data_IF_650567784208
#
_entry.id   IF_650567784208
#
_cell.length_a   1.000
_cell.length_b   1.000
_cell.length_c   1.000
_cell.angle_alpha   90.00
_cell.angle_beta   90.00
_cell.angle_gamma   90.00
#
_symmetry.space_group_name_H-M   'P 1'
#
loop_
_entity.id
_entity.type
_entity.pdbx_description
1 polymer ?
#
# COMPACT_ATOMS: atom_id res chain seq x y z
N UNK A 1 -9.68 -3.99 25.40
CA UNK A 1 -10.26 -5.60 25.62
C UNK A 1 -9.47 -6.10 26.35
N UNK A 2 -9.65 -7.64 26.87
CA UNK A 2 -9.36 -7.81 27.31
C UNK A 2 -8.12 -9.15 27.13
N UNK A 3 -6.83 -9.25 27.05
CA UNK A 3 -5.92 -9.90 26.74
C UNK A 3 -5.54 -11.60 26.53
N UNK A 4 -6.68 -11.47 27.49
CA UNK A 4 -6.67 -13.14 27.86
C UNK A 4 -7.58 -13.66 26.97
N UNK A 5 -8.52 -12.90 25.98
CA UNK A 5 -9.87 -13.43 24.88
C UNK A 5 -8.29 -13.23 23.78
N UNK A 6 -7.83 -12.29 23.61
CA UNK A 6 -7.20 -12.32 22.42
C UNK A 6 -6.02 -13.84 21.90
N UNK A 7 -5.23 -14.02 23.08
CA UNK A 7 -4.32 -14.90 22.77
C UNK A 7 -4.95 -16.27 22.83
N UNK A 8 -5.81 -16.98 23.07
CA UNK A 8 -7.00 -17.47 23.02
C UNK A 8 -7.56 -17.55 21.39
N UNK A 9 -8.15 -16.30 20.88
CA UNK A 9 -8.44 -16.53 19.93
C UNK A 9 -7.50 -17.10 18.75
N UNK A 10 -6.40 -16.29 18.56
CA UNK A 10 -5.00 -16.38 18.05
C UNK A 10 -4.89 -17.89 18.16
N UNK A 11 -4.51 -18.70 19.36
CA UNK A 11 -4.45 -19.71 19.06
C UNK A 11 -5.61 -20.67 18.62
N UNK A 12 -6.69 -20.51 18.69
CA UNK A 12 -7.81 -21.09 17.98
C UNK A 12 -7.53 -20.62 16.55
N UNK A 13 -7.30 -19.30 16.12
CA UNK A 13 -7.08 -19.28 14.42
C UNK A 13 -6.33 -20.02 14.38
N UNK A 14 -5.17 -19.50 14.46
CA UNK A 14 -3.67 -20.54 14.23
C UNK A 14 -3.87 -22.29 14.32
N UNK A 15 -4.59 -22.74 14.63
CA UNK A 15 -5.05 -24.01 14.60
C UNK A 15 -5.94 -24.56 13.57
N UNK A 16 -6.73 -23.50 13.45
CA UNK A 16 -8.27 -23.50 12.10
C UNK A 16 -7.19 -23.37 10.84
N UNK A 17 -6.35 -22.50 11.18
CA UNK A 17 -5.27 -21.91 9.57
C UNK A 17 -4.19 -23.52 9.33
N UNK A 18 -3.71 -23.64 10.43
CA UNK A 18 -2.98 -25.00 10.48
C UNK A 18 -3.50 -26.58 9.78
N UNK A 19 -4.68 -26.09 10.22
CA UNK A 19 -5.67 -27.25 9.44
C UNK A 19 -6.08 -27.34 8.34
N UNK A 20 -6.79 -25.78 7.86
CA UNK A 20 -7.10 -25.40 6.60
C UNK A 20 -5.76 -26.11 5.24
N UNK A 21 -4.68 -25.13 5.94
CA UNK A 21 -3.63 -25.48 5.45
C UNK A 21 -3.16 -27.47 4.89
N UNK A 22 -3.40 -27.80 5.50
CA UNK A 22 -3.13 -29.39 5.38
C UNK A 22 -3.49 -29.66 4.36
N UNK A 23 -5.47 -30.32 4.02
CA UNK A 23 -5.65 -29.79 2.74
C UNK A 23 -6.91 -28.98 2.76
N UNK A 24 -6.46 -27.92 2.18
CA UNK A 24 -8.09 -26.32 1.68
C UNK A 24 -8.99 -26.89 1.12
N UNK A 25 -8.85 -28.46 0.46
CA UNK A 25 -10.44 -28.69 -0.68
C UNK A 25 -11.15 -29.18 0.66
N UNK A 26 -10.74 -29.90 1.90
CA UNK A 26 -11.29 -30.80 2.77
C UNK A 26 -11.67 -30.26 3.63
N UNK A 27 -10.88 -29.49 3.69
CA UNK A 27 -10.73 -28.91 5.37
C UNK A 27 -11.59 -27.09 5.38
N UNK A 28 -11.44 -26.23 4.66
CA UNK A 28 -12.21 -24.69 4.36
C UNK A 28 -13.73 -25.48 4.47
N UNK A 29 -14.13 -26.30 3.66
CA UNK A 29 -15.68 -26.52 3.87
C UNK A 29 -16.09 -26.61 5.47
N UNK A 30 -14.98 -27.83 5.83
CA UNK A 30 -15.88 -27.91 7.02
C UNK A 30 -15.62 -26.68 8.40
N UNK A 31 -14.86 -25.85 8.14
CA UNK A 31 -14.84 -24.47 8.61
C UNK A 31 -15.56 -23.67 8.62
N UNK A 32 -15.45 -23.20 7.19
CA UNK A 32 -16.95 -22.32 7.52
C UNK A 32 -18.11 -23.23 7.59
N UNK A 33 -18.70 -24.27 7.69
CA UNK A 33 -19.68 -24.85 8.23
C UNK A 33 -19.84 -24.63 9.60
N UNK A 34 -18.54 -24.81 10.28
CA UNK A 34 -18.78 -24.83 11.98
C UNK A 34 -18.65 -23.26 12.12
N UNK A 35 -17.98 -22.20 11.31
CA UNK A 35 -18.31 -20.86 11.35
C UNK A 35 -19.77 -20.34 11.36
N UNK A 36 -20.33 -20.92 10.49
CA UNK A 36 -22.27 -20.98 10.29
C UNK A 36 -22.61 -20.81 11.16
N UNK A 37 -22.47 -22.34 11.49
CA UNK A 37 -23.09 -22.89 13.10
C UNK A 37 -22.97 -22.27 14.60
N UNK A 38 -21.64 -21.35 14.53
CA UNK A 38 -21.21 -20.56 15.58
C UNK A 38 -21.70 -19.06 15.15
N UNK A 39 -22.43 -18.72 14.35
CA UNK A 39 -22.43 -17.31 13.80
C UNK A 39 -23.70 -16.75 14.89
N UNK A 40 -23.78 -16.47 15.89
CA UNK A 40 -25.01 -15.40 16.57
C UNK A 40 -25.31 -14.11 15.60
N UNK A 41 -24.70 -13.53 15.08
CA UNK A 41 -25.11 -11.91 14.52
C UNK A 41 -25.44 -12.37 12.59
N UNK A 42 -27.04 -11.59 12.72
CA UNK A 42 -26.76 -11.63 11.23
C UNK A 42 -25.91 -11.34 10.33
N UNK A 43 -25.37 -10.15 10.53
CA UNK A 43 -24.03 -10.03 10.04
C UNK A 43 -23.16 -10.87 9.67
N UNK A 44 -22.55 -11.64 10.51
CA UNK A 44 -21.72 -12.51 10.44
C UNK A 44 -22.06 -14.14 9.80
N UNK A 45 -23.63 -13.98 10.02
CA UNK A 45 -23.98 -15.33 9.43
C UNK A 45 -23.95 -14.65 7.60
N UNK A 46 -24.28 -13.45 7.02
CA UNK A 46 -24.52 -13.18 6.22
C UNK A 46 -22.63 -13.04 5.88
N UNK A 47 -21.78 -12.42 6.46
CA UNK A 47 -20.30 -12.64 5.66
C UNK A 47 -19.97 -14.42 5.66
N UNK A 48 -20.31 -15.33 6.66
CA UNK A 48 -19.53 -16.41 6.52
C UNK A 48 -20.74 -17.52 5.30
N UNK A 49 -21.83 -17.03 4.78
CA UNK A 49 -22.27 -17.40 3.69
C UNK A 49 -22.33 -16.64 1.88
N UNK A 50 -21.92 -15.58 2.20
CA UNK A 50 -20.77 -15.00 0.81
C UNK A 50 -19.42 -15.92 0.94
N UNK A 51 -18.49 -16.21 1.83
CA UNK A 51 -17.36 -17.27 1.82
C UNK A 51 -17.36 -18.25 1.27
N UNK A 52 -18.49 -18.77 1.87
CA UNK A 52 -19.23 -20.21 1.73
C UNK A 52 -19.43 -20.58 0.09
N UNK A 53 -20.31 -19.40 -0.72
CA UNK A 53 -20.46 -18.97 -1.65
C UNK A 53 -19.28 -18.63 -2.92
N UNK A 54 -18.23 -17.89 -2.36
CA UNK A 54 -17.02 -17.46 -3.11
C UNK A 54 -16.67 -19.22 -2.94
N UNK A 55 -16.27 -19.80 -2.29
CA UNK A 55 -15.52 -21.43 -1.70
C UNK A 55 -16.18 -22.55 -2.88
N UNK A 56 -17.48 -22.59 -3.00
CA UNK A 56 -18.40 -23.76 -3.75
C UNK A 56 -17.72 -23.50 -5.02
N UNK A 57 -17.84 -22.35 -5.90
CA UNK A 57 -17.20 -21.76 -6.70
C UNK A 57 -15.72 -21.66 -7.32
N UNK A 58 -15.81 -23.14 -7.57
CA UNK A 58 -13.96 -23.60 -7.84
C UNK A 58 -13.24 -22.81 -8.78
N UNK A 59 -14.34 -22.40 -9.68
CA UNK A 59 -14.13 -21.89 -11.04
C UNK A 59 -14.04 -20.00 -10.83
N UNK A 60 -14.41 -20.05 -9.90
CA UNK A 60 -14.01 -18.35 -9.46
C UNK A 60 -12.61 -18.00 -9.27
N UNK A 61 -12.30 -16.80 -9.18
CA UNK A 61 -10.87 -16.07 -8.97
C UNK A 61 -11.05 -16.05 -7.90
N UNK A 62 -11.38 -15.85 -7.32
CA UNK A 62 -11.11 -15.70 -5.25
C UNK A 62 -11.11 -17.15 -4.97
N UNK A 63 -11.51 -18.00 -5.27
CA UNK A 63 -11.00 -19.50 -4.80
C UNK A 63 -9.94 -19.70 -5.68
N UNK A 64 -9.38 -19.79 -6.50
CA UNK A 64 -8.09 -19.51 -7.32
C UNK A 64 -7.04 -18.90 -6.64
N UNK A 65 -7.37 -17.64 -5.92
CA UNK A 65 -6.50 -16.98 -5.61
C UNK A 65 -6.26 -17.58 -4.21
N UNK A 66 -7.25 -17.87 -3.51
CA UNK A 66 -6.89 -18.16 -2.07
C UNK A 66 -6.45 -19.90 -2.09
N UNK A 67 -6.52 -20.86 -3.30
CA UNK A 67 -5.95 -21.62 -3.39
C UNK A 67 -4.44 -21.27 -3.79
N UNK A 68 -3.86 -20.94 -4.24
CA UNK A 68 -2.71 -20.77 -5.19
C UNK A 68 -1.68 -19.98 -3.95
N UNK A 69 -2.62 -19.15 -3.22
CA UNK A 69 -1.89 -18.88 -1.34
C UNK A 69 -1.52 -19.72 -0.67
N UNK A 70 -2.68 -20.62 -0.48
CA UNK A 70 -2.24 -21.59 0.29
C UNK A 70 -1.69 -22.95 -0.22
N UNK A 71 -1.74 -23.19 -1.74
CA UNK A 71 -0.56 -24.36 -1.93
C UNK A 71 0.64 -24.06 -2.56
N UNK A 72 1.31 -22.94 -2.90
CA UNK A 72 1.95 -22.31 -3.60
C UNK A 72 2.81 -21.72 -2.32
N UNK A 73 2.65 -21.24 -1.52
CA UNK A 73 3.14 -20.20 -0.69
C UNK A 73 4.01 -21.17 0.36
N UNK A 74 5.43 -20.73 0.67
CA UNK A 74 6.22 -21.83 1.70
C UNK A 74 5.80 -21.49 3.14
N UNK A 75 5.25 -22.42 3.69
CA UNK A 75 4.54 -23.06 5.14
C UNK A 75 4.63 -21.53 6.13
N UNK A 76 6.02 -21.42 5.85
CA UNK A 76 6.16 -20.24 7.71
C UNK A 76 5.85 -18.81 6.70
N UNK A 77 5.80 -18.44 5.36
CA UNK A 77 5.10 -17.23 5.03
C UNK A 77 3.64 -17.17 4.66
N UNK A 78 2.96 -18.60 4.79
CA UNK A 78 1.79 -18.50 4.92
C UNK A 78 1.09 -18.41 6.18
N UNK A 79 2.17 -19.39 7.23
CA UNK A 79 1.58 -18.98 8.61
C UNK A 79 1.46 -17.62 9.32
N UNK A 80 2.59 -16.77 8.75
CA UNK A 80 2.88 -15.46 9.04
C UNK A 80 1.93 -14.46 8.45
N UNK A 81 1.69 -14.61 6.94
CA UNK A 81 0.62 -13.32 6.79
C UNK A 81 -0.88 -13.48 7.33
N UNK A 82 -1.12 -14.99 7.54
CA UNK A 82 -2.41 -15.09 8.41
C UNK A 82 -2.08 -14.68 9.50
N UNK A 83 -0.99 -14.65 10.54
CA UNK A 83 -1.25 -14.02 11.76
C UNK A 83 -1.22 -12.43 11.82
N UNK A 84 0.23 -11.87 11.31
CA UNK A 84 0.63 -10.54 10.98
C UNK A 84 -0.67 -9.51 10.41
N UNK A 85 -0.71 -10.01 9.07
CA UNK A 85 -1.37 -9.21 8.21
C UNK A 85 -2.54 -9.40 8.68
N UNK A 86 -3.53 -10.54 8.63
CA UNK A 86 -5.13 -10.50 8.61
C UNK A 86 -5.28 -10.19 10.21
N UNK A 87 -4.77 -10.90 11.09
CA UNK A 87 -5.19 -11.14 12.60
C UNK A 87 -4.67 -9.65 13.43
N UNK A 88 -3.32 -9.49 13.09
CA UNK A 88 -2.71 -8.46 14.19
C UNK A 88 -3.00 -6.81 13.50
N UNK A 89 -3.13 -6.77 12.16
CA UNK A 89 -2.57 -5.59 11.78
C UNK A 89 -4.53 -5.26 11.31
N UNK A 90 -5.36 -6.20 11.16
CA UNK A 90 -6.92 -6.45 10.94
C UNK A 90 -7.57 -6.58 12.86
N UNK A 91 -7.85 -7.78 12.97
CA UNK A 91 -8.47 -7.49 13.83
C UNK A 91 -7.89 -7.42 15.19
N UNK A 92 -6.80 -7.55 15.73
CA UNK A 92 -5.96 -6.70 16.61
C UNK A 92 -5.90 -5.20 16.81
N UNK A 93 -5.31 -4.51 15.92
CA UNK A 93 -4.75 -3.57 15.47
C UNK A 93 -5.88 -2.41 15.73
N UNK A 94 -6.98 -2.59 14.64
CA UNK A 94 -7.83 -1.38 14.26
C UNK A 94 -8.42 -1.20 16.05
N UNK A 95 -9.18 -2.03 16.34
CA UNK A 95 -9.60 -1.94 18.31
C UNK A 95 -9.01 -1.16 18.47
N UNK A 96 -7.36 -0.83 18.35
CA UNK A 96 -6.67 -0.34 19.47
C UNK A 96 -6.32 0.82 18.70
N UNK A 97 -6.34 0.91 17.45
CA UNK A 97 -6.51 2.61 16.70
C UNK A 97 -7.21 3.29 17.28
N UNK A 98 -8.77 2.77 17.19
CA UNK A 98 -9.59 3.22 17.55
C UNK A 98 -9.77 3.82 19.40
N UNK A 99 -9.29 2.85 19.78
CA UNK A 99 -9.38 3.41 20.99
C UNK A 99 -8.01 4.34 21.02
N UNK A 100 -7.55 4.24 20.40
CA UNK A 100 -5.89 5.22 20.58
C UNK A 100 -6.65 6.78 19.80
N UNK A 101 -7.23 6.82 19.16
CA UNK A 101 -7.79 7.93 18.43
C UNK A 101 -8.58 8.96 18.87
N UNK A 102 -9.45 8.02 19.86
CA UNK A 102 -10.23 8.57 20.61
C UNK A 102 -9.50 9.44 22.15
N UNK A 103 -8.71 8.06 22.56
CA UNK A 103 -8.06 8.39 23.47
C UNK A 103 -7.21 10.03 23.53
N UNK A 104 -6.00 10.07 22.39
CA UNK A 104 -5.48 10.75 22.04
C UNK A 104 -5.96 12.45 21.43
N UNK A 105 -7.19 11.73 20.47
CA UNK A 105 -7.45 12.95 19.99
C UNK A 105 -6.52 13.15 18.63
N UNK A 106 -6.53 12.48 17.96
CA UNK A 106 -5.50 12.12 16.58
C UNK A 106 -5.91 11.45 16.00
N UNK A 107 -5.41 11.24 14.79
CA UNK A 107 -5.58 9.83 13.72
C UNK A 107 -4.48 8.85 13.92
N UNK A 108 -4.64 7.38 13.85
CA UNK A 108 -3.65 6.57 14.69
C UNK A 108 -3.96 5.56 12.66
N UNK A 109 -2.10 5.45 12.27
CA UNK A 109 -2.65 4.69 10.87
C UNK A 109 -2.37 3.44 11.28
N UNK A 110 -3.19 2.81 10.28
CA UNK A 110 -2.86 1.77 9.88
C UNK A 110 -1.50 0.81 9.89
N UNK A 111 -1.26 1.79 8.48
CA UNK A 111 0.45 1.61 7.74
C UNK A 111 1.78 3.00 7.85
N UNK A 112 2.42 2.08 8.27
CA UNK A 112 3.75 3.39 8.41
C UNK A 112 4.49 3.34 7.06
N UNK A 113 4.95 4.23 5.88
CA UNK A 113 5.90 3.75 4.84
C UNK A 113 7.21 4.72 5.62
N UNK A 114 8.18 4.37 5.55
CA UNK A 114 9.35 4.93 5.98
C UNK A 114 11.12 4.52 4.98
N UNK A 115 11.52 5.53 4.65
CA UNK A 115 12.07 5.30 3.69
C UNK A 115 13.55 5.29 4.62
N UNK A 116 14.30 3.66 4.47
CA UNK A 116 15.50 3.62 5.21
C UNK A 116 16.58 4.05 4.44
N UNK A 117 16.73 4.28 3.53
CA UNK A 117 17.74 5.00 2.41
C UNK A 117 17.80 5.88 1.29
N UNK A 118 18.17 7.16 0.98
CA UNK A 118 17.91 7.15 0.12
C UNK A 118 18.41 7.22 -1.46
N UNK A 119 19.51 6.21 -1.07
CA UNK A 119 20.55 6.07 -1.84
C UNK A 119 19.78 4.79 -2.72
N UNK A 120 19.80 4.75 -4.14
CA UNK A 120 19.46 4.09 -4.80
C UNK A 120 20.54 3.40 -6.60
N UNK A 121 20.26 2.45 -6.59
CA UNK A 121 21.27 1.80 -7.37
C UNK A 121 20.99 2.17 -8.65
N UNK A 122 19.69 2.87 -9.22
CA UNK A 122 19.14 3.38 -10.26
C UNK A 122 18.94 5.19 -10.55
N UNK A 123 18.75 4.80 -11.78
CA UNK A 123 18.76 6.69 -12.14
C UNK A 123 17.17 7.21 -12.79
N UNK A 124 16.00 6.60 -12.38
CA UNK A 124 14.90 6.30 -13.09
C UNK A 124 14.41 7.36 -14.06
N UNK A 125 13.76 7.96 -14.78
CA UNK A 125 13.09 9.41 -15.20
C UNK A 125 12.34 9.35 -14.58
N UNK A 126 12.01 11.05 -13.92
CA UNK A 126 11.07 11.22 -13.28
C UNK A 126 11.06 10.69 -11.67
N UNK A 127 12.06 10.30 -11.48
CA UNK A 127 12.15 9.55 -10.02
C UNK A 127 12.43 10.93 -8.80
N UNK A 128 11.21 10.70 -7.85
CA UNK A 128 11.40 12.23 -7.01
C UNK A 128 12.66 11.43 -5.76
N UNK A 129 12.70 9.78 -6.23
CA UNK A 129 13.39 9.36 -4.69
C UNK A 129 14.93 9.07 -4.51
N UNK A 130 15.26 9.40 -5.54
CA UNK A 130 16.72 9.15 -6.22
C UNK A 130 17.56 10.56 -6.13
N UNK A 131 17.13 11.45 -6.12
CA UNK A 131 17.58 13.11 -5.97
C UNK A 131 17.94 13.79 -4.64
N UNK A 132 17.91 12.87 -3.82
CA UNK A 132 18.42 13.38 -1.96
C UNK A 132 19.94 13.45 -2.30
N UNK A 133 20.29 13.92 -1.21
CA UNK A 133 21.48 13.51 -0.11
C UNK A 133 21.29 12.82 0.43
N UNK A 134 22.48 11.48 0.34
CA UNK A 134 22.68 10.48 0.73
C UNK A 134 22.32 10.41 2.69
N UNK A 135 21.07 9.95 2.40
CA UNK A 135 20.52 10.22 3.82
C UNK A 135 19.92 8.77 4.30
N UNK A 136 20.06 8.52 5.56
CA UNK A 136 20.06 7.22 6.11
C UNK A 136 19.11 7.15 7.66
N UNK A 137 17.79 6.69 7.73
CA UNK A 137 17.56 5.91 9.05
C UNK A 137 18.31 5.28 9.84
N UNK A 138 18.90 5.66 10.87
CA UNK A 138 20.01 4.59 11.47
C UNK A 138 18.69 3.21 12.22
N UNK A 139 19.13 1.82 12.33
CA UNK A 139 18.92 0.90 12.58
C UNK A 139 17.36 1.33 14.02
N UNK A 140 18.05 1.89 14.74
CA UNK A 140 17.38 2.48 16.17
C UNK A 140 16.63 3.33 15.75
N UNK A 141 16.37 3.85 14.58
CA UNK A 141 15.22 5.17 14.55
C UNK A 141 14.17 4.10 14.09
N UNK A 142 14.61 2.99 13.18
CA UNK A 142 13.48 2.25 12.25
C UNK A 142 12.73 1.34 13.73
N UNK A 143 13.53 1.04 14.47
CA UNK A 143 13.36 -0.18 15.30
C UNK A 143 12.50 0.83 16.03
N UNK A 144 12.68 1.99 16.97
CA UNK A 144 11.46 2.98 17.93
C UNK A 144 10.39 3.41 17.14
N UNK A 145 10.23 3.56 15.20
CA UNK A 145 9.09 4.04 14.96
C UNK A 145 8.28 2.30 14.90
N UNK A 146 8.39 1.28 14.60
CA UNK A 146 8.25 0.18 14.79
C UNK A 146 7.41 -0.43 16.17
N UNK A 147 8.26 -0.02 17.02
CA UNK A 147 8.05 0.26 18.81
C UNK A 147 6.89 0.46 18.92
N UNK A 148 7.09 1.95 18.82
CA UNK A 148 6.13 2.94 19.01
C UNK A 148 4.45 3.03 18.31
N UNK A 149 5.03 2.40 17.04
CA UNK A 149 3.81 1.97 16.33
C UNK A 149 2.83 0.77 17.19
N UNK A 150 3.17 -0.25 16.73
CA UNK A 150 2.74 -1.15 18.08
C UNK A 150 1.89 -0.70 19.02
N UNK A 151 2.48 0.25 20.00
CA UNK A 151 1.66 0.11 21.16
C UNK A 151 0.56 1.45 20.59
N UNK A 152 0.40 1.90 19.39
CA UNK A 152 -0.89 2.56 19.02
C UNK A 152 -1.62 1.66 18.31
N UNK A 153 -0.90 0.72 17.65
CA UNK A 153 -1.50 -0.31 17.03
C UNK A 153 -1.78 -0.70 15.85
N UNK A 154 -0.64 -0.15 15.34
CA UNK A 154 0.13 0.03 13.91
C UNK A 154 1.35 -1.13 13.86
N UNK A 155 0.45 -2.28 13.02
CA UNK A 155 1.69 -3.88 12.53
C UNK A 155 1.82 -3.64 11.39
N UNK A 156 1.89 -3.14 10.04
CA UNK A 156 1.92 -2.63 8.74
C UNK A 156 2.72 -1.71 8.57
N UNK A 157 4.19 -2.16 7.41
CA UNK A 157 5.32 -0.85 7.92
C UNK A 157 5.79 -1.35 6.48
N UNK A 158 5.96 -0.32 5.80
CA UNK A 158 6.31 -0.34 3.97
C UNK A 158 7.64 0.28 3.79
N UNK A 159 8.41 0.28 3.30
CA UNK A 159 9.47 0.34 2.65
C UNK A 159 9.29 0.84 1.21
N UNK A 160 9.62 2.56 1.36
CA UNK A 160 10.13 2.96 -0.24
C UNK A 160 11.31 3.82 0.15
N UNK A 161 11.77 4.96 -0.32
CA UNK A 161 12.43 5.70 -0.88
C UNK A 161 13.93 5.27 -1.68
N UNK A 162 14.90 6.02 -2.22
CA UNK A 162 16.18 5.24 -3.26
C UNK A 162 15.90 4.15 -3.49
N UNK A 163 16.80 3.13 -3.28
CA UNK A 163 16.12 1.64 -3.25
C UNK A 163 16.16 0.70 -1.83
N UNK A 164 14.95 0.35 -1.10
CA UNK A 164 15.34 -0.27 0.23
C UNK A 164 16.29 -1.64 0.61
N UNK A 165 16.76 -2.27 -0.34
CA UNK A 165 17.01 -3.31 -0.52
C UNK A 165 18.93 -3.37 -0.78
N UNK A 166 19.47 -1.95 -0.63
CA UNK A 166 20.48 -1.31 -0.24
C UNK A 166 20.89 -1.67 1.27
N UNK A 167 19.49 -1.53 1.65
CA UNK A 167 19.20 -1.86 3.89
C UNK A 167 19.18 -3.10 4.13
N UNK A 168 19.02 -4.24 3.31
CA UNK A 168 18.47 -5.67 3.19
C UNK A 168 18.58 -6.21 4.56
N UNK A 169 19.76 -6.13 4.90
CA UNK A 169 20.32 -6.68 6.24
C UNK A 169 19.41 -5.97 7.48
N UNK A 170 19.56 -4.73 7.44
CA UNK A 170 18.59 -4.26 8.68
C UNK A 170 16.82 -4.46 8.83
N UNK A 171 17.05 -4.38 7.04
CA UNK A 171 15.08 -4.99 6.78
C UNK A 171 15.34 -6.01 7.25
N UNK A 172 15.87 -7.14 7.54
CA UNK A 172 15.88 -8.42 8.01
C UNK A 172 15.83 -8.50 9.07
N UNK A 173 16.45 -8.02 9.98
CA UNK A 173 16.80 -7.54 11.48
C UNK A 173 15.67 -7.16 12.06
N UNK A 174 15.03 -5.81 11.54
CA UNK A 174 13.88 -5.68 11.67
C UNK A 174 12.38 -6.50 11.78
N UNK A 175 12.55 -7.37 10.90
CA UNK A 175 11.41 -8.57 10.31
C UNK A 175 11.91 -9.44 11.36
N UNK A 176 12.65 -10.04 11.76
CA UNK A 176 13.01 -10.86 12.89
C UNK A 176 12.79 -10.14 14.70
N UNK A 177 13.33 -8.60 14.85
CA UNK A 177 12.88 -8.07 16.12
C UNK A 177 11.25 -8.30 16.14
N UNK A 178 10.56 -7.58 14.73
CA UNK A 178 9.21 -7.35 15.26
C UNK A 178 7.90 -8.77 14.48
N UNK A 179 8.34 -9.48 14.68
CA UNK A 179 7.94 -11.06 14.13
C UNK A 179 6.26 -10.98 14.04
N UNK A 180 5.82 -10.16 15.09
CA UNK A 180 4.56 -9.79 14.98
C UNK A 180 3.53 -9.11 13.84
N UNK A 181 4.60 -7.70 13.16
CA UNK A 181 4.49 -7.03 12.24
C UNK A 181 4.35 -7.81 11.06
N UNK A 182 3.70 -6.89 9.95
CA UNK A 182 3.83 -7.21 8.33
C UNK A 182 4.46 -6.61 7.60
N UNK A 183 5.56 -6.89 7.08
CA UNK A 183 6.51 -5.80 6.60
C UNK A 183 6.48 -5.91 4.45
N UNK A 184 6.26 -4.88 3.87
CA UNK A 184 6.16 -4.67 2.50
C UNK A 184 7.44 -3.88 1.72
N UNK A 185 8.07 -3.91 0.97
CA UNK A 185 9.08 -2.84 0.12
C UNK A 185 8.72 -2.85 -0.96
N UNK A 186 8.41 -2.07 -1.86
CA UNK A 186 8.93 -1.26 -3.19
C UNK A 186 10.11 -1.64 -3.30
N UNK A 187 10.58 -2.29 -4.52
CA UNK A 187 11.49 -2.36 -4.97
C UNK A 187 11.98 -2.63 -6.39
N UNK A 188 12.98 -1.88 -7.02
CA UNK A 188 13.17 -2.02 -7.88
C UNK A 188 14.08 -4.00 -8.82
N UNK A 189 13.86 -4.38 -7.93
CA UNK A 189 14.12 -6.02 -8.13
C UNK A 189 15.77 -6.65 -7.93
N UNK A 190 16.89 -5.60 -8.65
CA UNK A 190 18.08 -5.83 -8.75
C UNK A 190 18.61 -6.52 -7.66
N UNK A 191 18.33 -6.31 -6.58
CA UNK A 191 19.06 -7.02 -5.46
C UNK A 191 18.45 -8.14 -4.78
N UNK A 192 17.70 -8.80 -5.51
CA UNK A 192 16.90 -10.19 -5.40
C UNK A 192 17.73 -11.35 -5.92
N UNK A 193 18.24 -12.12 -5.12
CA UNK A 193 18.73 -13.81 -4.80
C UNK A 193 18.10 -14.45 -4.23
N UNK A 194 19.08 -15.65 -4.45
CA UNK A 194 18.49 -16.80 -3.86
C UNK A 194 18.60 -16.70 -2.37
N UNK A 195 19.92 -16.00 -2.21
CA UNK A 195 20.06 -16.18 -0.53
C UNK A 195 18.95 -14.95 0.16
N UNK A 196 18.62 -14.03 -0.51
CA UNK A 196 17.88 -13.37 0.02
C UNK A 196 16.39 -14.19 0.25
N UNK A 197 16.48 -14.22 -1.23
CA UNK A 197 14.91 -15.35 -0.96
C UNK A 197 14.83 -16.54 0.30
N UNK A 198 15.93 -17.14 0.33
CA UNK A 198 15.72 -17.67 1.93
C UNK A 198 15.82 -16.88 2.94
N UNK A 199 16.54 -15.73 3.25
CA UNK A 199 15.94 -14.64 4.42
C UNK A 199 14.48 -14.66 4.46
N UNK A 200 14.17 -14.10 3.30
CA UNK A 200 12.59 -13.68 3.43
C UNK A 200 11.66 -15.17 3.82
N UNK A 201 11.94 -16.05 3.24
CA UNK A 201 11.23 -17.45 4.23
C UNK A 201 11.20 -17.67 5.45
N UNK A 202 12.76 -17.33 5.51
CA UNK A 202 13.01 -17.85 7.39
C UNK A 202 12.22 -16.51 8.06
N UNK A 203 12.15 -15.46 8.21
CA UNK A 203 11.34 -14.33 8.52
C UNK A 203 10.32 -14.56 8.37
N UNK A 204 9.67 -14.49 7.32
CA UNK A 204 8.16 -15.00 6.24
C UNK A 204 6.98 -13.66 6.77
N UNK A 205 7.43 -12.70 7.42
CA UNK A 205 6.64 -11.65 7.54
C UNK A 205 6.98 -10.28 6.55
N UNK A 206 7.92 -10.74 5.61
CA UNK A 206 8.37 -9.73 4.86
C UNK A 206 7.80 -10.15 3.16
N UNK A 207 7.08 -9.43 2.72
CA UNK A 207 7.06 -9.56 1.01
C UNK A 207 7.75 -8.16 0.17
N UNK A 208 7.28 -8.28 -1.14
CA UNK A 208 8.13 -6.98 -1.88
C UNK A 208 6.92 -6.75 -2.91
N UNK A 209 6.74 -5.59 -3.70
CA UNK A 209 5.80 -5.72 -4.96
C UNK A 209 7.36 -4.53 -6.17
N UNK A 210 7.26 -5.39 -6.62
CA UNK A 210 7.98 -5.25 -7.81
C UNK A 210 7.74 -3.97 -8.75
N UNK A 211 8.95 -3.06 -8.86
CA UNK A 211 8.50 -1.71 -10.08
C UNK A 211 8.59 -2.42 -10.96
N UNK A 212 7.42 -1.87 -11.71
CA UNK A 212 7.52 -3.08 -13.16
C UNK A 212 6.12 -1.83 -14.06
N UNK A 213 6.41 -1.22 -14.96
CA UNK A 213 5.51 0.00 -16.08
C UNK A 213 5.07 -0.82 -17.02
N UNK A 214 4.67 -2.31 -17.50
CA UNK A 214 4.47 -2.42 -18.57
C UNK A 214 5.60 -3.98 -19.08
N UNK A 215 6.06 -4.22 -19.87
CA UNK A 215 6.98 -4.94 -20.64
C UNK A 215 8.08 -4.74 -21.23
N UNK A 216 9.20 -5.20 -21.15
CA UNK A 216 10.61 -4.44 -21.04
C UNK A 216 10.52 -3.37 -22.04
N UNK A 217 9.88 -3.13 -23.06
CA UNK A 217 10.11 -1.61 -23.36
C UNK A 217 9.61 -0.75 -22.44
N UNK A 218 8.52 -0.42 -21.95
CA UNK A 218 7.76 0.43 -21.02
C UNK A 218 8.43 0.38 -19.50
N UNK A 219 8.91 -0.42 -19.16
CA UNK A 219 9.67 -0.50 -17.94
C UNK A 219 11.53 0.09 -18.07
N UNK A 220 11.84 -0.75 -18.99
CA UNK A 220 13.51 0.05 -19.62
C UNK A 220 13.28 1.63 -20.07
N UNK A 221 12.04 1.90 -20.76
CA UNK A 221 12.17 3.29 -20.94
C UNK A 221 12.55 4.38 -19.91
N UNK A 222 11.79 4.23 -18.60
CA UNK A 222 11.21 4.32 -17.35
C UNK A 222 12.67 4.25 -16.38
N UNK A 223 13.21 3.01 -16.49
CA UNK A 223 14.12 2.54 -15.43
C UNK A 223 15.30 2.57 -16.30
N UNK A 224 15.34 2.50 -17.03
CA UNK A 224 16.94 1.77 -17.69
C UNK A 224 17.13 0.36 -17.71
N UNK A 225 17.80 0.33 -19.04
CA UNK A 225 17.50 -0.91 -19.92
C UNK A 225 18.63 -2.15 -18.62
N UNK A 226 17.50 -3.51 -18.99
CA UNK A 226 17.56 -4.42 -18.33
C UNK A 226 16.85 -4.73 -17.37
N UNK A 227 16.35 -3.84 -16.73
CA UNK A 227 15.56 -3.56 -15.58
C UNK A 227 14.28 -4.64 -15.50
N UNK A 228 13.68 -4.67 -16.45
CA UNK A 228 12.60 -5.26 -16.64
C UNK A 228 13.24 -7.31 -16.50
N UNK A 229 14.62 -7.43 -17.30
CA UNK A 229 14.72 -8.52 -16.70
C UNK A 229 15.65 -9.02 -16.09
N UNK A 230 15.79 -7.99 -15.04
CA UNK A 230 16.37 -8.34 -13.90
C UNK A 230 15.01 -8.46 -12.55
N UNK A 231 13.80 -7.71 -12.38
CA UNK A 231 12.49 -7.96 -12.29
C UNK A 231 11.82 -9.18 -12.23
N UNK A 232 12.12 -9.59 -13.75
CA UNK A 232 11.26 -10.73 -14.32
C UNK A 232 12.16 -11.96 -13.33
N UNK A 233 13.42 -11.83 -13.59
CA UNK A 233 14.60 -13.35 -12.68
C UNK A 233 13.81 -13.06 -11.26
N UNK A 234 14.10 -11.66 -10.93
CA UNK A 234 13.65 -11.72 -8.88
C UNK A 234 12.21 -12.24 -9.00
N UNK A 235 11.03 -12.45 -10.01
CA UNK A 235 10.00 -12.92 -9.84
C UNK A 235 9.86 -14.80 -9.92
N UNK A 236 10.80 -14.69 -10.38
CA UNK A 236 10.78 -16.48 -10.70
C UNK A 236 12.11 -16.63 -9.64
N UNK A 237 12.70 -16.38 -8.89
CA UNK A 237 13.75 -16.85 -7.64
C UNK A 237 12.49 -16.65 -6.78
N UNK A 238 11.45 -15.85 -6.17
CA UNK A 238 10.53 -15.56 -5.00
C UNK A 238 9.88 -16.67 -5.38
N UNK A 239 9.08 -16.90 -6.45
CA UNK A 239 8.15 -17.85 -6.87
C UNK A 239 8.49 -19.36 -6.45
N UNK A 240 9.97 -20.09 -7.14
CA UNK A 240 10.41 -20.96 -6.66
C UNK A 240 10.89 -21.22 -5.18
N UNK A 241 10.82 -20.02 -4.47
CA UNK A 241 10.95 -20.07 -2.72
C UNK A 241 9.35 -20.09 -2.47
N UNK A 242 8.73 -20.23 -3.13
CA UNK A 242 6.95 -19.54 -2.60
C UNK A 242 7.17 -18.40 -2.14
N UNK A 243 7.54 -17.35 -1.99
CA UNK A 243 7.80 -16.40 -1.32
C UNK A 243 6.45 -15.43 -1.85
N UNK A 244 5.48 -14.63 -1.09
CA UNK A 244 4.74 -13.76 -1.51
C UNK A 244 5.04 -12.21 -1.99
N UNK A 245 4.84 -12.05 -3.34
CA UNK A 245 5.22 -10.96 -4.26
C UNK A 245 4.18 -10.33 -4.76
N UNK A 246 4.20 -8.72 -5.00
CA UNK A 246 3.44 -8.55 -6.18
C UNK A 246 4.28 -7.30 -6.88
N UNK A 247 3.53 -6.66 -7.60
CA UNK A 247 3.76 -5.56 -8.26
C UNK A 247 3.58 -4.16 -7.83
N UNK A 248 4.36 -3.29 -8.40
CA UNK A 248 3.57 -1.04 -8.30
C UNK A 248 4.02 -1.18 -9.64
N UNK A 249 2.85 -0.37 -10.12
CA UNK A 249 3.17 -0.05 -11.55
C UNK A 249 2.92 1.72 -11.34
N UNK A 250 3.71 2.30 -12.03
CA UNK A 250 3.15 3.93 -11.93
C UNK A 250 2.71 3.78 -13.42
N UNK A 251 1.10 3.89 -13.89
CA UNK A 251 0.83 4.01 -14.75
C UNK A 251 0.66 5.82 -15.40
N UNK A 252 0.92 6.05 -16.41
CA UNK A 252 1.31 7.44 -16.87
C UNK A 252 0.31 7.44 -18.42
N UNK A 253 0.99 8.49 -19.61
CA UNK A 253 0.11 8.73 -20.42
C UNK A 253 0.66 7.86 -21.72
N UNK A 254 1.95 7.29 -21.80
CA UNK A 254 2.37 6.60 -22.70
C UNK A 254 2.19 5.23 -22.44
N UNK A 255 1.63 4.48 -21.41
CA UNK A 255 1.65 3.28 -20.90
C UNK A 255 0.52 2.43 -20.04
N UNK A 256 -0.50 3.46 -19.95
CA UNK A 256 -1.39 2.97 -19.47
C UNK A 256 -1.85 2.03 -20.19
N UNK A 257 -2.39 1.94 -21.52
CA UNK A 257 -3.16 0.77 -22.16
C UNK A 257 -2.39 -0.37 -21.99
N UNK A 258 -1.32 -0.34 -22.13
CA UNK A 258 0.03 -2.17 -21.61
C UNK A 258 -0.66 -2.22 -20.18
N UNK A 259 -0.34 -1.48 -19.76
CA UNK A 259 -0.56 -1.57 -17.92
C UNK A 259 -2.00 -2.31 -17.67
N UNK A 260 -3.02 -1.50 -18.18
CA UNK A 260 -4.29 -2.08 -17.66
C UNK A 260 -4.49 -3.55 -18.72
N UNK A 261 -4.17 -3.99 -19.71
CA UNK A 261 -4.06 -5.03 -20.38
C UNK A 261 -4.24 -6.05 -19.64
N UNK A 262 -4.73 -6.96 -20.37
CA UNK A 262 -5.01 -8.35 -19.95
C UNK A 262 -4.19 -9.10 -19.90
N UNK A 263 -3.31 -9.02 -21.14
CA UNK A 263 -2.19 -9.83 -21.48
C UNK A 263 -0.91 -9.51 -20.21
N UNK A 264 -0.69 -8.40 -19.73
CA UNK A 264 -0.29 -8.17 -18.44
C UNK A 264 -0.76 -8.42 -17.45
N UNK A 265 -1.92 -8.20 -17.03
CA UNK A 265 -2.34 -8.51 -15.79
C UNK A 265 -2.10 -10.82 -16.16
N UNK A 266 -2.39 -11.06 -17.28
CA UNK A 266 -1.85 -12.72 -17.07
C UNK A 266 -0.34 -12.96 -17.15
N UNK A 267 0.18 -12.36 -17.63
CA UNK A 267 2.02 -12.33 -17.17
C UNK A 267 2.33 -12.30 -15.83
N UNK A 268 2.09 -11.44 -15.08
CA UNK A 268 1.85 -10.97 -13.66
C UNK A 268 1.42 -12.37 -12.80
N UNK A 269 0.24 -12.51 -13.01
CA UNK A 269 -0.21 -13.69 -12.29
C UNK A 269 0.50 -15.08 -12.80
N UNK A 270 0.87 -15.22 -14.09
CA UNK A 270 1.56 -16.42 -14.40
C UNK A 270 3.19 -16.46 -13.66
N UNK A 271 3.84 -14.84 -13.60
CA UNK A 271 4.73 -14.98 -12.68
C UNK A 271 4.51 -15.14 -11.30
N UNK A 272 3.93 -15.38 -10.63
CA UNK A 272 3.74 -15.52 -9.71
C UNK A 272 3.53 -14.18 -8.62
N UNK A 273 2.92 -13.21 -9.22
CA UNK A 273 1.89 -12.20 -8.36
C UNK A 273 0.72 -12.39 -8.22
N UNK A 274 0.80 -12.21 -6.24
CA UNK A 274 -0.84 -12.14 -5.46
C UNK A 274 -1.75 -11.05 -5.23
N UNK A 275 -0.49 -9.65 -5.62
CA UNK A 275 -1.05 -8.60 -5.28
C UNK A 275 -0.60 -7.29 -6.01
N UNK A 276 -1.37 -6.60 -6.42
CA UNK A 276 -0.80 -5.26 -7.26
C UNK A 276 -1.11 -3.58 -6.59
N UNK A 277 -0.43 -2.50 -6.80
CA UNK A 277 -0.41 -1.45 -6.60
C UNK A 277 -0.36 -0.83 -7.71
N UNK A 278 -1.05 0.21 -8.42
CA UNK A 278 -1.68 1.03 -9.20
C UNK A 278 -1.32 2.87 -8.83
N UNK A 279 -0.07 2.91 -9.25
CA UNK A 279 -0.63 4.35 -9.09
C UNK A 279 -0.63 5.62 -9.96
N UNK A 280 -1.13 6.64 -9.97
CA UNK A 280 -1.09 7.23 -11.47
C UNK A 280 0.42 8.40 -10.97
N UNK A 281 1.45 8.42 -12.29
CA UNK A 281 2.03 9.80 -12.50
C UNK A 281 1.36 11.13 -11.87
N UNK A 282 2.04 11.86 -10.98
CA UNK A 282 2.34 12.57 -10.39
C UNK A 282 3.29 13.71 -10.52
N UNK A 283 3.16 14.94 -11.05
CA UNK A 283 4.32 15.87 -11.32
C UNK A 283 4.35 16.77 -10.54
N UNK A 284 5.11 15.71 -9.14
CA UNK A 284 5.78 16.40 -8.09
C UNK A 284 6.93 16.92 -8.28
N UNK A 285 7.75 18.39 -8.36
CA UNK A 285 8.93 18.75 -8.64
C UNK A 285 8.95 20.07 -9.71
N UNK A 286 9.70 20.85 -9.37
CA UNK A 286 9.60 22.21 -10.40
C UNK A 286 9.75 21.77 -12.20
N UNK A 287 10.36 20.93 -11.91
CA UNK A 287 11.12 20.31 -13.50
C UNK A 287 10.27 18.95 -14.02
N UNK A 288 8.79 18.90 -13.19
CA UNK A 288 8.02 17.76 -13.16
C UNK A 288 7.50 17.70 -14.97
N UNK A 289 7.32 16.73 -15.32
CA UNK A 289 6.63 16.72 -16.87
C UNK A 289 5.55 16.48 -16.66
N UNK A 290 4.33 17.46 -16.67
CA UNK A 290 2.95 17.17 -16.85
C UNK A 290 2.58 16.53 -17.81
N UNK A 291 2.79 16.73 -19.25
CA UNK A 291 2.64 15.75 -20.13
C UNK A 291 2.59 14.35 -20.01
N UNK A 292 3.45 13.70 -19.26
CA UNK A 292 3.48 12.55 -18.72
C UNK A 292 2.11 12.09 -17.92
N UNK A 293 1.77 13.23 -17.19
CA UNK A 293 0.36 12.41 -16.77
C UNK A 293 -0.37 11.97 -17.82
N UNK A 294 -1.52 10.77 -16.62
CA UNK A 294 -2.48 10.03 -17.64
C UNK A 294 -3.50 11.19 -18.01
N UNK A 295 -4.49 10.93 -18.80
CA UNK A 295 -5.48 11.47 -19.06
C UNK A 295 -6.79 11.43 -18.38
N UNK A 296 -7.16 12.37 -18.25
CA UNK A 296 -8.70 12.38 -17.08
C UNK A 296 -9.45 10.88 -17.79
N UNK A 297 -9.35 10.76 -19.31
CA UNK A 297 -10.12 9.35 -19.86
C UNK A 297 -8.95 8.22 -19.32
N UNK A 298 -8.02 8.09 -19.35
CA UNK A 298 -6.93 6.99 -19.17
C UNK A 298 -7.39 6.49 -17.63
N UNK A 299 -7.21 8.19 -16.66
CA UNK A 299 -7.78 7.75 -15.36
C UNK A 299 -9.56 7.04 -15.32
N UNK A 300 -10.31 7.55 -15.52
CA UNK A 300 -11.27 6.39 -16.23
C UNK A 300 -11.40 5.41 -16.63
N UNK A 301 -10.36 5.02 -17.96
CA UNK A 301 -10.68 3.66 -17.83
C UNK A 301 -10.00 2.76 -17.03
N UNK A 302 -8.39 3.17 -16.22
CA UNK A 302 -8.38 2.53 -14.77
C UNK A 302 -9.18 1.91 -13.85
N UNK A 303 -9.65 3.20 -13.66
CA UNK A 303 -10.92 2.83 -12.37
C UNK A 303 -11.74 1.88 -13.08
N UNK A 304 -12.30 1.86 -14.17
CA UNK A 304 -12.70 0.88 -14.82
C UNK A 304 -12.45 -1.14 -15.18
N UNK A 305 -10.98 -0.20 -15.47
CA UNK A 305 -10.65 -1.62 -15.57
C UNK A 305 -10.22 -2.99 -14.72
N UNK A 306 -9.89 -1.68 -13.26
CA UNK A 306 -9.23 -1.98 -12.09
C UNK A 306 -10.16 -3.23 -11.43
N UNK A 307 -11.65 -2.40 -11.71
CA UNK A 307 -12.97 -2.75 -11.37
C UNK A 307 -13.28 -4.68 -11.65
N UNK A 308 -12.62 -4.14 -13.22
CA UNK A 308 -12.55 -5.72 -14.23
C UNK A 308 -11.77 -6.40 -13.60
N UNK A 309 -10.75 -6.27 -13.68
CA UNK A 309 -9.70 -7.23 -12.89
C UNK A 309 -10.08 -7.89 -11.42
N UNK A 310 -10.31 -6.82 -10.42
CA UNK A 310 -10.61 -8.26 -9.16
C UNK A 310 -12.00 -8.66 -9.26
N UNK A 311 -12.81 -8.65 -10.52
CA UNK A 311 -13.80 -9.31 -10.65
C UNK A 311 -13.48 -10.13 -11.45
N UNK A 312 -12.64 -10.59 -12.42
CA UNK A 312 -11.91 -12.03 -13.09
C UNK A 312 -11.25 -12.61 -12.62
N UNK A 313 -10.19 -11.93 -12.56
CA UNK A 313 -8.55 -12.41 -12.16
C UNK A 313 -8.65 -12.69 -10.55
N UNK A 314 -7.56 -13.87 -10.85
CA UNK A 314 -7.30 -14.60 -9.22
C UNK A 314 -6.05 -13.35 -8.52
N UNK A 315 -5.91 -12.13 -8.31
CA UNK A 315 -5.20 -11.49 -7.71
C UNK A 315 -5.50 -10.31 -7.51
N UNK A 316 -5.32 -9.69 -6.26
CA UNK A 316 -5.46 -8.48 -4.94
C UNK A 316 -5.52 -7.30 -5.92
N UNK A 317 -5.69 -6.52 -6.25
CA UNK A 317 -4.91 -5.34 -6.83
C UNK A 317 -5.96 -4.06 -6.35
N UNK A 318 -4.78 -3.02 -6.22
CA UNK A 318 -5.17 -1.67 -5.16
C UNK A 318 -5.20 -0.44 -6.39
N UNK A 319 -6.00 0.76 -6.31
CA UNK A 319 -5.31 2.00 -7.12
C UNK A 319 -5.25 2.88 -6.33
N UNK A 320 -4.14 3.86 -6.06
CA UNK A 320 -3.95 4.62 -4.48
C UNK A 320 -4.63 5.97 -5.08
N UNK A 321 -5.42 6.20 -6.06
CA UNK A 321 -6.08 7.38 -6.45
C UNK A 321 -7.53 7.30 -6.69
N UNK A 322 -7.97 5.44 -7.36
CA UNK A 322 -9.24 5.69 -7.56
C UNK A 322 -10.16 4.91 -6.44
N UNK A 323 -9.65 4.42 -5.83
CA UNK A 323 -10.24 3.35 -4.68
C UNK A 323 -10.96 4.69 -3.62
N UNK A 324 -10.44 5.56 -3.50
CA UNK A 324 -11.45 6.52 -2.67
C UNK A 324 -12.95 6.17 -1.89
N UNK A 325 -13.46 5.34 -3.36
CA UNK A 325 -14.86 5.05 -2.65
C UNK A 325 -14.94 3.91 -1.72
N UNK A 326 -13.98 3.34 -1.76
CA UNK A 326 -13.49 2.20 -0.98
C UNK A 326 -13.31 2.28 0.56
N UNK A 327 -12.28 3.63 0.65
CA UNK A 327 -11.38 4.15 1.69
C UNK A 327 -12.00 5.03 2.51
N UNK A 328 -13.22 5.57 1.67
CA UNK A 328 -13.86 6.95 2.46
C UNK A 328 -13.44 7.94 2.03
N UNK A 329 -12.87 8.36 1.07
CA UNK A 329 -11.59 9.56 0.63
C UNK A 329 -10.21 9.46 1.45
N UNK A 330 -9.21 10.44 0.70
CA UNK A 330 -8.10 10.29 0.95
C UNK A 330 -8.15 9.13 2.55
N UNK A 331 -6.25 8.44 2.43
CA UNK A 331 -5.92 7.84 3.62
C UNK A 331 -4.66 8.36 4.52
N UNK A 332 -4.07 9.30 3.67
CA UNK A 332 -2.85 9.91 4.28
C UNK A 332 -3.40 10.84 5.36
N UNK A 333 -2.15 11.71 5.96
CA UNK A 333 -2.04 12.73 7.29
C UNK A 333 -2.51 11.54 8.69
N UNK A 334 -2.00 10.17 8.49
CA UNK A 334 -2.36 9.32 9.42
C UNK A 334 -3.71 8.50 9.81
N UNK A 335 -4.72 8.96 8.79
CA UNK A 335 -5.66 8.46 9.24
C UNK A 335 -6.08 6.95 8.92
N UNK A 336 -4.89 6.49 7.61
CA UNK A 336 -4.39 5.08 7.76
C UNK A 336 -3.18 4.84 6.92
N UNK A 337 -2.36 5.76 6.94
CA UNK A 337 -1.20 5.90 6.14
C UNK A 337 -0.30 7.18 6.25
N UNK A 338 1.03 7.41 6.39
CA UNK A 338 1.71 8.28 6.37
C UNK A 338 3.22 7.99 5.74
N UNK A 339 3.96 8.63 5.61
CA UNK A 339 5.14 8.51 5.34
C UNK A 339 6.29 9.03 5.80
N UNK A 340 7.82 8.48 6.12
CA UNK A 340 8.85 9.02 6.78
C UNK A 340 9.78 9.00 5.97
N UNK A 341 10.31 10.30 5.29
CA UNK A 341 11.40 9.89 4.51
C UNK A 341 12.83 9.52 4.91
N UNK A 342 14.27 9.48 4.25
CA UNK A 342 15.18 9.01 5.09
C UNK A 342 16.22 10.02 5.20
N UNK A 343 15.77 11.26 5.83
CA UNK A 343 16.22 12.13 6.47
C UNK A 343 15.03 12.42 8.08
N UNK A 344 14.32 11.35 7.84
CA UNK A 344 13.15 11.07 9.05
C UNK A 344 12.32 12.37 9.15
N UNK A 345 11.94 13.05 8.32
CA UNK A 345 10.99 14.31 8.21
C UNK A 345 9.41 13.52 8.10
N UNK A 346 8.35 13.77 8.61
CA UNK A 346 7.15 13.39 9.24
C UNK A 346 5.95 13.90 7.78
N UNK A 347 6.25 13.15 6.49
CA UNK A 347 4.95 13.81 5.37
C UNK A 347 4.05 13.21 5.64
N UNK A 348 2.54 13.77 5.03
CA UNK A 348 1.33 13.05 5.51
C UNK A 348 0.77 11.80 4.24
N UNK A 349 1.72 11.84 3.12
CA UNK A 349 2.01 11.20 2.25
C UNK A 349 2.76 11.00 1.17
N UNK A 350 3.57 9.72 0.63
CA UNK A 350 4.80 9.84 0.05
C UNK A 350 4.79 10.54 -1.57
N UNK A 351 4.14 11.55 -1.76
CA UNK A 351 3.73 12.46 -2.81
C UNK A 351 3.52 13.59 -2.50
N UNK A 352 3.87 13.99 -1.32
CA UNK A 352 3.61 15.76 -0.13
C UNK A 352 4.65 15.85 0.64
N UNK A 353 5.30 15.96 -0.21
CA UNK A 353 6.88 16.25 0.52
C UNK A 353 6.74 17.40 0.90
N UNK A 354 5.90 17.72 2.58
CA UNK A 354 5.98 18.70 3.53
C UNK A 354 5.93 18.23 4.42
N UNK A 355 6.67 19.02 5.48
CA UNK A 355 6.59 18.49 6.91
C UNK A 355 6.85 19.58 7.61
N UNK A 356 6.71 19.44 9.30
CA UNK A 356 6.97 20.32 10.01
C UNK A 356 6.94 19.71 11.56
N UNK A 357 7.54 18.42 11.59
CA UNK A 357 7.95 17.53 12.47
C UNK A 357 9.25 16.33 12.05
N UNK A 358 9.93 15.84 12.46
CA UNK A 358 11.05 14.78 12.39
C UNK A 358 11.05 13.69 13.21
N UNK A 359 11.32 12.66 12.84
CA UNK A 359 10.74 11.28 13.80
C UNK A 359 11.97 11.08 14.72
N UNK A 360 13.28 11.74 14.11
CA UNK A 360 14.73 11.62 15.34
C UNK A 360 14.01 12.34 16.48
N UNK A 361 13.98 13.32 16.56
CA UNK A 361 13.43 14.61 17.14
C UNK A 361 12.32 14.24 18.20
N UNK A 362 11.40 13.65 17.63
CA UNK A 362 10.05 13.52 18.46
C UNK A 362 9.55 11.86 18.41
N UNK A 363 8.85 11.88 19.35
CA UNK A 363 7.77 10.28 19.29
C UNK A 363 6.79 10.30 18.45
N UNK A 364 6.43 8.96 17.67
CA UNK A 364 5.42 8.94 16.82
C UNK A 364 4.12 9.59 17.15
N UNK A 365 3.70 9.48 18.29
CA UNK A 365 2.56 10.26 19.45
C UNK A 365 2.68 11.46 19.15
N UNK A 366 3.83 12.62 19.35
CA UNK A 366 4.04 13.92 18.80
C UNK A 366 3.77 14.01 17.37
N UNK A 367 4.36 13.27 16.40
CA UNK A 367 4.14 13.54 15.15
C UNK A 367 2.88 13.48 14.49
N UNK A 368 2.09 12.70 14.92
CA UNK A 368 0.58 11.86 14.73
C UNK A 368 -0.47 13.60 14.88
N UNK A 369 0.25 14.20 16.05
CA UNK A 369 -0.43 15.18 16.57
C UNK A 369 0.15 16.61 16.34
N UNK A 370 1.33 16.23 15.02
CA UNK A 370 1.84 17.23 14.68
C UNK A 370 0.76 18.55 13.99
N UNK A 371 0.78 20.23 13.79
CA UNK A 371 0.22 21.13 13.35
C UNK A 371 -0.63 20.42 11.92
N UNK A 372 0.30 19.70 10.81
CA UNK A 372 -0.04 19.11 9.58
C UNK A 372 -0.75 17.93 9.62
N UNK A 373 -0.28 17.07 10.51
CA UNK A 373 -1.20 15.94 10.52
C UNK A 373 -3.34 16.62 11.03
N UNK A 374 -2.56 17.39 11.60
CA UNK A 374 -4.04 17.80 12.30
C UNK A 374 -5.03 18.45 11.39
N UNK A 375 -4.26 19.02 10.71
CA UNK A 375 -5.14 19.91 9.31
C UNK A 375 -5.45 18.98 8.47
N UNK A 376 -4.75 17.86 8.14
CA UNK A 376 -5.40 16.94 7.40
C UNK A 376 -6.79 16.27 8.07
N UNK A 377 -6.66 15.63 9.15
CA UNK A 377 -7.91 14.70 10.32
C UNK A 377 -9.07 16.51 10.49
N UNK A 378 -9.10 17.43 10.05
CA UNK A 378 -10.05 18.20 10.08
C UNK A 378 -10.62 18.77 8.90
N UNK A 379 -9.91 18.39 7.76
CA UNK A 379 -9.88 18.81 6.57
C UNK A 379 -10.51 17.76 5.82
N UNK A 380 -10.75 16.14 5.84
CA UNK A 380 -11.11 15.43 5.40
C UNK A 380 -12.34 14.75 5.70
N UNK A 381 -13.45 14.32 4.87
CA UNK A 381 -12.88 14.18 3.39
C UNK A 381 -12.52 15.17 2.46
N UNK A 382 -11.89 15.53 1.74
CA UNK A 382 -11.34 16.63 1.03
C UNK A 382 -12.42 17.20 -0.17
N UNK A 383 -13.18 16.21 -0.37
CA UNK A 383 -14.21 16.46 -1.50
C UNK A 383 -15.59 15.38 -1.17
N UNK A 384 -16.96 15.10 -1.83
CA UNK A 384 -17.63 14.60 -1.60
C UNK A 384 -18.19 13.58 -2.99
N UNK A 385 -17.18 13.60 -3.81
CA UNK A 385 -16.86 12.59 -4.43
C UNK A 385 -15.73 12.04 -4.18
N UNK A 386 -15.87 10.58 -4.11
CA UNK A 386 -14.85 9.74 -3.49
C UNK A 386 -13.73 9.08 -5.03
N UNK A 387 -14.47 9.62 -6.02
CA UNK A 387 -13.17 9.66 -7.05
C UNK A 387 -12.31 10.59 -7.03
N UNK A 388 -12.52 11.79 -6.11
CA UNK A 388 -11.39 12.40 -6.51
C UNK A 388 -11.01 13.01 -4.52
N UNK A 389 -10.31 11.77 -4.29
CA UNK A 389 -9.95 11.72 -2.98
C UNK A 389 -8.48 12.59 -2.73
N UNK A 390 -7.97 12.54 -3.71
CA UNK A 390 -6.42 13.40 -3.24
C UNK A 390 -6.47 14.88 -2.91
N UNK A 391 -5.48 15.01 -1.38
CA UNK A 391 -5.66 16.54 -2.13
C UNK A 391 -4.78 17.45 -2.70
N UNK A 392 -3.71 16.22 -2.71
CA UNK A 392 -2.61 17.19 -4.06
C UNK A 392 -3.13 17.06 -5.55
N UNK A 393 -3.36 16.59 -6.33
CA UNK A 393 -4.37 15.89 -7.29
C UNK A 393 -5.52 16.64 -7.71
N UNK A 394 -6.72 16.07 -7.23
CA UNK A 394 -7.93 16.18 -6.77
C UNK A 394 -8.29 17.37 -6.21
N UNK A 395 -7.70 18.11 -5.12
CA UNK A 395 -8.19 19.07 -4.26
C UNK A 395 -7.30 20.16 -4.42
N UNK A 396 -6.19 20.47 -4.69
CA UNK A 396 -4.68 20.94 -4.88
C UNK A 396 -4.83 22.11 -3.71
N UNK A 397 -6.42 22.50 -3.68
CA UNK A 397 -6.60 24.23 -2.82
C UNK A 397 -6.71 23.79 -1.05
N UNK A 398 -6.96 22.22 -0.80
CA UNK A 398 -6.95 21.17 0.39
C UNK A 398 -5.58 21.60 0.40
N UNK A 399 -4.65 20.94 -0.03
CA UNK A 399 -3.00 21.13 0.44
C UNK A 399 -2.60 22.35 0.58
N UNK A 400 -2.68 23.47 -0.32
CA UNK A 400 -2.30 24.71 0.15
C UNK A 400 -2.52 25.14 1.43
N UNK A 401 -3.77 24.83 1.64
CA UNK A 401 -4.57 25.49 2.96
C UNK A 401 -3.69 25.03 3.80
N UNK A 402 -3.61 23.22 4.30
CA UNK A 402 -3.08 22.50 4.88
C UNK A 402 -1.38 23.23 5.65
N UNK A 403 -1.04 23.41 3.84
CA UNK A 403 0.26 23.60 4.51
C UNK A 403 0.51 25.23 4.84
N UNK A 404 -0.22 25.54 4.49
CA UNK A 404 0.14 27.49 4.93
C UNK A 404 -0.08 27.16 6.61
N UNK A 405 -1.50 26.66 6.78
CA UNK A 405 -1.99 26.82 8.51
C UNK A 405 -1.38 26.05 9.23
N UNK A 406 0.04 25.08 8.63
CA UNK A 406 0.55 23.98 9.50
C UNK A 406 1.84 24.76 9.66
N UNK A 407 2.19 25.57 8.92
CA UNK A 407 3.34 26.20 8.75
C UNK A 407 4.44 25.13 8.15
N UNK A 408 4.57 24.46 7.40
CA UNK A 408 4.87 22.78 6.92
C UNK A 408 6.18 24.09 5.93
N UNK A 409 7.08 23.32 6.01
CA UNK A 409 8.38 23.13 4.84
C UNK A 409 8.09 22.03 4.21
N UNK A 410 9.01 22.54 2.97
CA UNK A 410 9.01 21.33 1.66
C UNK A 410 9.81 20.63 2.24
N UNK A 411 10.21 19.14 1.75
CA UNK A 411 10.95 18.38 2.41
C UNK A 411 11.92 18.29 0.67
N UNK A 412 11.11 18.33 -0.29
CA UNK A 412 11.55 18.01 -1.44
C UNK A 412 13.12 18.76 -1.52
N UNK A 413 14.55 18.00 -1.74
CA UNK A 413 15.70 19.05 -1.89
C UNK A 413 15.62 19.43 -3.34
N UNK A 414 16.00 20.89 -3.39
CA UNK A 414 16.56 21.59 -4.55
C UNK A 414 15.80 21.56 -5.63
N UNK A 415 14.34 21.53 -4.76
CA UNK A 415 13.30 21.88 -5.38
C UNK A 415 13.02 23.50 -4.56
N UNK A 416 12.41 24.15 -5.72
CA UNK A 416 12.12 25.95 -4.93
C UNK A 416 10.67 25.82 -5.39
N UNK A 417 10.39 24.99 -6.06
CA UNK A 417 8.46 25.30 -6.26
C UNK A 417 7.92 24.74 -4.31
N UNK A 418 7.00 25.89 -4.56
CA UNK A 418 6.20 26.71 -3.43
C UNK A 418 4.57 25.59 -3.69
N UNK A 419 4.09 25.28 -2.49
CA UNK A 419 3.15 24.95 -2.40
C UNK A 419 1.72 25.37 -3.51
N UNK A 420 2.45 26.97 -3.72
CA UNK A 420 1.42 27.73 -4.93
C UNK A 420 1.20 27.43 -5.75
N UNK A 421 2.45 27.48 -6.37
CA UNK A 421 2.89 27.15 -7.59
C UNK A 421 2.38 25.70 -7.75
N UNK A 422 2.44 24.33 -7.11
CA UNK A 422 2.14 23.18 -7.44
C UNK A 422 0.72 23.13 -7.75
N UNK A 423 0.25 23.77 -6.90
CA UNK A 423 -1.41 23.50 -6.50
C UNK A 423 -1.98 23.84 -7.55
N UNK A 424 -1.22 25.19 -8.20
CA UNK A 424 -1.38 25.71 -9.46
C UNK A 424 -1.46 24.92 -10.74
N UNK A 425 -0.06 24.64 -10.75
CA UNK A 425 0.32 23.11 -11.83
C UNK A 425 -0.76 22.51 -12.38
N UNK A 426 -1.38 22.28 -11.16
CA UNK A 426 -2.39 20.90 -10.87
C UNK A 426 -3.90 20.59 -10.92
N UNK A 427 -4.27 22.53 -10.56
CA UNK A 427 -5.47 22.74 -11.19
C UNK A 427 -6.07 22.55 -12.59
N UNK A 428 -6.06 22.75 -13.52
CA UNK A 428 -6.18 22.14 -15.00
C UNK A 428 -6.53 21.27 -15.15
N UNK A 429 -6.20 19.87 -14.43
CA UNK A 429 -5.73 18.48 -14.50
C UNK A 429 -7.09 18.13 -13.30
N UNK A 430 -6.62 19.03 -12.35
CA UNK A 430 -8.19 18.35 -11.39
C UNK A 430 -9.58 19.23 -11.81
N UNK A 431 -9.83 20.09 -12.54
CA UNK A 431 -10.98 20.58 -12.79
C UNK A 431 -11.69 19.61 -13.95
N UNK A 432 -10.85 19.32 -15.23
CA UNK A 432 -11.02 18.19 -16.11
C UNK A 432 -11.49 16.49 -15.76
N UNK A 433 -10.83 16.67 -14.50
CA UNK A 433 -11.31 15.41 -13.37
C UNK A 433 -12.55 15.56 -12.92
N UNK A 434 -12.97 16.66 -12.76
CA UNK A 434 -13.78 17.12 -11.43
C UNK A 434 -15.41 16.70 -12.66
N UNK A 435 -14.86 17.04 -14.01
CA UNK A 435 -16.18 17.13 -14.62
C UNK A 435 -16.46 15.38 -15.60
N UNK A 436 -15.31 14.90 -15.27
CA UNK A 436 -15.36 13.33 -15.83
C UNK A 436 -15.93 12.29 -14.70
N UNK A 437 -15.69 12.61 -13.74
CA UNK A 437 -15.77 11.77 -12.22
C UNK A 437 -16.78 12.28 -11.74
N UNK A 438 -17.48 13.40 -12.14
CA UNK A 438 -19.06 13.67 -11.63
C UNK A 438 -20.31 12.94 -12.19
N UNK A 439 -19.78 12.68 -13.64
CA UNK A 439 -20.25 11.57 -14.56
C UNK A 439 -20.38 10.28 -14.16
N UNK A 440 -19.31 10.00 -13.83
CA UNK A 440 -18.85 8.43 -13.01
C UNK A 440 -19.54 8.45 -11.65
N UNK A 441 -19.58 9.29 -10.66
CA UNK A 441 -20.22 9.14 -9.75
C UNK A 441 -21.76 8.92 -9.73
N UNK A 442 -21.87 9.94 -10.55
CA UNK A 442 -23.83 10.02 -10.14
C UNK A 442 -24.35 9.00 -11.19
N UNK A 443 -23.65 8.39 -11.87
CA UNK A 443 -24.21 7.18 -12.77
C UNK A 443 -24.14 5.98 -11.56
N UNK A 444 -23.48 5.46 -10.69
CA UNK A 444 -23.10 4.83 -9.94
C UNK A 444 -23.81 4.94 -8.51
N UNK A 445 -24.11 5.81 -7.74
CA UNK A 445 -24.46 6.11 -6.71
C UNK A 445 -25.66 7.66 -6.98
N UNK A 446 -26.56 7.56 -7.80
CA UNK A 446 -28.26 8.28 -7.94
C UNK A 446 -28.34 8.95 -7.18
N UNK A 447 -28.62 8.36 -5.74
CA UNK A 447 -28.76 8.60 -4.44
C UNK A 447 -27.63 9.50 -3.38
N UNK A 448 -27.05 9.76 -4.42
CA UNK A 448 -24.95 10.09 -3.63
C UNK A 448 -24.82 11.54 -4.69
N UNK A 449 -25.62 12.19 -5.20
CA UNK A 449 -25.44 13.21 -6.83
C UNK A 449 -24.29 14.46 -5.44
N UNK A 450 -23.24 14.86 -6.66
CA UNK A 450 -22.16 15.67 -6.34
C UNK A 450 -21.99 17.11 -6.88
#
# INVERSE_FOLDING_TARGET
MNLARTRLGETVLNKAFKYMAKNPEENIPKLINLAEKISIREQDKKYVSNIKKYMEQKDSNWYKYAYSLLTETHPNIREKIMVNYFLNSGLLGIPLQLENEKKYDCNIPWAILMDPTSACNLNCTGCWAGEYKPWNLSFEVLDKIVTEGKELGTYMYIFSGGEPLLRKDDIIKLCEKHNECAFLSFTNGTLIDEEFAKEMQRVGNFAVAFSIEGFEKETDMRRGEGTFKSVVKAMDILKNAGCIFGFSTCYHRYNTEVVASQEYIDFLVGKGCRFGWYFTYVPVGKDSDVSFMATVEQRKYMYNRINEIRSKDPIFVLDFWNDGEFSNGCIAGGKRYFHINANGDCEPCAFIHYANMNIKDHSLLEVLKSPLFMAYRRSMPFNKNMLRPCPLLDNPTALRTMVHVSEAYSTQINDDETVDELALKLEPYSNKWAEVSREVWNKKYPDRQV
#
